data_IF_978253207663
#
_entry.id   IF_978253207663
#
_cell.length_a   1.000
_cell.length_b   1.000
_cell.length_c   1.000
_cell.angle_alpha   90.00
_cell.angle_beta   90.00
_cell.angle_gamma   90.00
#
_symmetry.space_group_name_H-M   'P 1'
#
loop_
_entity.id
_entity.type
_entity.pdbx_description
1 polymer ?
#
# COMPACT_ATOMS: atom_id res chain seq x y z
N UNK A 1 9.74 -13.87 -16.73
CA UNK A 1 10.83 -12.33 -16.70
C UNK A 1 12.39 -12.59 -16.54
N UNK A 2 12.59 -12.93 -15.77
CA UNK A 2 14.06 -12.87 -15.57
C UNK A 2 14.93 -14.10 -16.62
N UNK A 3 14.32 -15.27 -16.87
CA UNK A 3 15.15 -15.81 -17.76
C UNK A 3 14.92 -15.62 -19.14
N UNK A 4 13.59 -14.70 -19.55
CA UNK A 4 14.05 -14.01 -20.92
C UNK A 4 14.88 -13.05 -21.26
N UNK A 5 14.93 -12.24 -19.81
CA UNK A 5 15.80 -10.87 -19.49
C UNK A 5 17.19 -11.57 -19.99
N UNK A 6 17.76 -12.43 -19.21
CA UNK A 6 19.33 -13.11 -18.96
C UNK A 6 19.31 -14.16 -20.45
N UNK A 7 18.64 -14.60 -20.59
CA UNK A 7 18.70 -14.89 -22.33
C UNK A 7 18.65 -13.75 -23.58
N UNK A 8 18.46 -12.57 -23.20
CA UNK A 8 18.92 -11.61 -24.49
C UNK A 8 19.56 -10.89 -23.74
N UNK A 9 20.47 -11.13 -22.69
CA UNK A 9 21.66 -9.58 -21.95
C UNK A 9 20.95 -8.86 -22.08
N UNK A 10 19.69 -8.30 -21.32
CA UNK A 10 19.17 -7.42 -21.16
C UNK A 10 20.38 -6.82 -20.07
N UNK A 11 20.99 -5.15 -20.56
CA UNK A 11 21.78 -4.68 -19.95
C UNK A 11 20.89 -3.94 -18.48
N UNK A 12 19.68 -3.34 -18.56
CA UNK A 12 18.96 -2.79 -17.38
C UNK A 12 17.31 -3.37 -17.85
N UNK A 13 17.09 -2.94 -16.18
CA UNK A 13 15.44 -4.13 -15.96
C UNK A 13 15.02 -2.38 -15.61
N UNK A 14 13.92 -1.71 -16.33
CA UNK A 14 12.90 -0.09 -15.53
C UNK A 14 11.48 -1.25 -15.21
N UNK A 15 11.63 -1.18 -14.11
CA UNK A 15 10.22 -1.84 -13.04
C UNK A 15 9.00 -0.71 -12.99
N UNK A 16 8.17 -0.39 -14.51
CA UNK A 16 7.31 0.53 -14.17
C UNK A 16 6.12 0.20 -13.41
N UNK A 17 5.21 -1.23 -13.51
CA UNK A 17 4.13 -1.14 -12.58
C UNK A 17 4.73 -1.37 -11.00
N UNK A 18 3.70 -0.77 -10.08
CA UNK A 18 3.63 -1.11 -8.66
C UNK A 18 3.56 -2.69 -8.18
N UNK A 19 2.64 -3.29 -8.94
CA UNK A 19 1.92 -4.57 -8.47
C UNK A 19 3.69 -5.51 -8.36
N UNK A 20 4.64 -5.51 -9.69
CA UNK A 20 5.63 -6.15 -9.95
C UNK A 20 6.48 -6.13 -8.60
N UNK A 21 6.36 -4.40 -8.57
CA UNK A 21 7.70 -4.19 -7.49
C UNK A 21 7.35 -4.64 -6.19
N UNK A 22 6.15 -4.55 -5.93
CA UNK A 22 5.78 -5.39 -4.12
C UNK A 22 5.88 -6.49 -4.14
N UNK A 23 5.46 -7.44 -5.25
CA UNK A 23 6.00 -8.99 -5.30
C UNK A 23 7.53 -8.89 -5.54
N UNK A 24 8.48 -7.88 -5.60
CA UNK A 24 10.15 -8.39 -5.38
C UNK A 24 10.58 -8.66 -6.33
N UNK A 25 9.89 -8.61 -8.07
CA UNK A 25 10.26 -8.30 -9.33
C UNK A 25 11.79 -7.79 -9.64
N UNK A 26 12.03 -6.55 -8.83
CA UNK A 26 13.50 -5.73 -8.85
C UNK A 26 14.43 -6.74 -8.10
N UNK A 27 13.72 -7.21 -7.31
CA UNK A 27 15.07 -8.02 -6.33
C UNK A 27 15.52 -9.10 -6.92
N UNK A 28 14.21 -9.60 -7.76
CA UNK A 28 14.68 -11.38 -8.24
C UNK A 28 16.20 -11.01 -9.46
N UNK A 29 15.47 -9.49 -10.35
CA UNK A 29 16.48 -8.88 -11.21
C UNK A 29 17.75 -8.99 -11.16
N UNK A 30 17.90 -8.11 -9.91
CA UNK A 30 18.88 -8.20 -8.95
C UNK A 30 19.94 -9.31 -8.86
N UNK A 31 19.51 -10.46 -8.35
CA UNK A 31 19.60 -12.01 -7.80
C UNK A 31 20.60 -12.23 -9.42
N UNK A 32 19.78 -11.69 -10.35
CA UNK A 32 20.03 -12.49 -11.61
C UNK A 32 21.58 -11.81 -12.29
N UNK A 33 21.56 -10.62 -11.50
CA UNK A 33 23.37 -10.00 -11.80
C UNK A 33 22.74 -8.67 -13.20
N UNK A 34 20.98 -8.79 -12.90
CA UNK A 34 20.83 -7.56 -14.05
C UNK A 34 20.45 -6.48 -13.27
N UNK A 35 21.37 -4.79 -13.70
CA UNK A 35 21.06 -3.51 -13.06
C UNK A 35 18.80 -3.88 -12.88
N UNK A 36 18.96 -2.55 -11.95
CA UNK A 36 17.66 -3.14 -12.19
C UNK A 36 17.14 -1.31 -11.23
N UNK A 37 16.43 -0.69 -12.16
CA UNK A 37 15.42 0.90 -11.57
C UNK A 37 14.05 0.25 -11.43
N UNK A 38 13.98 0.30 -9.69
CA UNK A 38 12.80 0.08 -8.41
C UNK A 38 13.28 -0.32 -7.57
N UNK A 39 12.41 -0.45 -6.58
CA UNK A 39 12.29 -0.37 -4.81
C UNK A 39 12.55 -2.37 -4.74
N UNK A 40 13.11 -2.50 -3.87
CA UNK A 40 12.81 -3.61 -3.10
C UNK A 40 11.54 -3.61 -3.12
N UNK A 41 10.94 -5.52 -2.93
CA UNK A 41 9.88 -5.22 -2.41
C UNK A 41 9.86 -4.28 -0.77
N UNK A 42 10.75 -5.06 0.28
CA UNK A 42 10.70 -4.27 1.55
C UNK A 42 10.44 -3.02 1.07
N UNK A 43 11.56 -2.02 0.65
CA UNK A 43 11.34 -0.65 0.29
C UNK A 43 10.09 -0.59 -0.69
N UNK A 44 9.38 -1.35 -1.70
CA UNK A 44 8.25 -0.91 -1.90
C UNK A 44 6.92 -1.31 -1.18
N UNK A 45 7.14 -1.32 0.11
CA UNK A 45 6.08 -1.29 1.22
C UNK A 45 5.47 -0.04 1.47
N UNK A 46 6.01 1.01 1.13
CA UNK A 46 6.40 2.29 1.60
C UNK A 46 4.87 2.89 0.75
N UNK A 47 4.27 2.15 -0.63
CA UNK A 47 3.19 2.59 -1.72
C UNK A 47 2.55 1.10 -1.25
N UNK A 48 2.84 0.64 -1.12
CA UNK A 48 2.18 -1.03 -1.04
C UNK A 48 1.17 -1.74 0.71
N UNK A 49 1.81 -0.95 1.43
CA UNK A 49 1.14 -0.99 2.90
C UNK A 49 0.88 0.27 3.50
N UNK A 50 -0.42 1.26 3.25
CA UNK A 50 -0.61 2.25 3.76
C UNK A 50 -0.55 2.65 5.08
N UNK A 51 -0.38 1.22 5.91
CA UNK A 51 -0.57 1.46 7.66
C UNK A 51 1.07 1.11 7.87
N UNK A 52 2.25 0.49 6.94
CA UNK A 52 3.36 0.80 7.19
C UNK A 52 3.80 2.21 6.72
N UNK A 53 3.35 2.61 5.74
CA UNK A 53 3.60 4.24 5.41
C UNK A 53 3.29 5.19 6.67
N UNK A 54 1.85 4.91 7.05
CA UNK A 54 1.95 5.62 8.27
C UNK A 54 2.51 5.53 9.32
N UNK A 55 3.18 4.81 9.86
CA UNK A 55 3.66 4.25 11.04
C UNK A 55 4.88 5.16 10.34
N UNK A 56 5.57 4.42 9.35
CA UNK A 56 6.89 4.97 8.93
C UNK A 56 6.76 6.62 8.97
N UNK A 57 6.30 7.18 8.78
CA UNK A 57 6.03 9.02 8.56
C UNK A 57 5.63 9.34 9.88
N UNK A 58 5.12 8.80 10.92
CA UNK A 58 4.70 9.05 12.65
C UNK A 58 6.75 9.21 13.48
N UNK A 59 7.31 7.74 12.73
CA UNK A 59 8.61 7.64 13.35
C UNK A 59 9.46 8.07 13.06
N UNK A 60 9.44 8.93 11.66
CA UNK A 60 10.02 9.74 10.85
C UNK A 60 10.06 11.13 11.47
N UNK A 61 8.86 11.47 12.38
CA UNK A 61 8.65 13.25 11.78
C UNK A 61 7.88 13.35 10.90
N UNK A 62 6.96 13.07 10.07
CA UNK A 62 6.89 13.30 8.35
C UNK A 62 5.58 13.69 8.81
N UNK A 63 5.26 15.09 8.46
CA UNK A 63 3.32 15.33 8.77
C UNK A 63 2.95 14.66 7.80
N UNK A 64 1.76 14.02 8.57
CA UNK A 64 0.73 13.15 8.16
C UNK A 64 -0.64 13.42 9.01
N UNK A 65 -1.28 12.92 8.16
CA UNK A 65 -3.19 13.18 8.98
C UNK A 65 -3.39 12.23 10.24
N UNK A 66 -4.21 12.72 10.97
CA UNK A 66 -4.35 11.40 12.21
C UNK A 66 -4.87 10.18 11.38
N UNK A 67 -4.83 8.92 12.09
CA UNK A 67 -5.18 7.67 11.59
C UNK A 67 -5.47 6.25 12.40
N UNK A 68 -6.14 5.42 12.19
CA UNK A 68 -6.26 4.22 12.82
C UNK A 68 -5.83 3.01 11.96
N UNK A 69 -5.14 2.14 12.34
CA UNK A 69 -5.64 0.97 11.41
C UNK A 69 -6.13 -0.44 12.21
N UNK A 70 -7.07 -1.34 11.54
CA UNK A 70 -7.66 -1.90 12.12
C UNK A 70 -7.98 -3.16 11.08
N UNK A 71 -7.87 -4.13 11.75
CA UNK A 71 -8.15 -5.41 11.06
C UNK A 71 -9.34 -6.35 11.46
N UNK A 72 -10.10 -5.93 12.76
CA UNK A 72 -11.16 -6.09 13.39
C UNK A 72 -12.47 -4.84 12.47
N UNK A 73 -13.40 -5.41 11.94
CA UNK A 73 -14.52 -4.50 11.80
C UNK A 73 -15.38 -3.55 13.05
N UNK A 74 -15.18 -4.44 14.10
CA UNK A 74 -16.12 -3.58 15.41
C UNK A 74 -15.14 -2.63 15.74
N UNK A 75 -13.68 -2.97 15.70
CA UNK A 75 -12.43 -1.64 16.19
C UNK A 75 -12.74 -0.78 15.50
N UNK A 76 -12.69 -0.62 14.18
CA UNK A 76 -13.01 0.16 13.35
C UNK A 76 -13.99 1.11 13.07
N UNK A 77 -15.33 0.58 13.20
CA UNK A 77 -16.57 0.72 13.48
C UNK A 77 -16.78 1.87 15.10
N UNK A 78 -16.18 1.55 16.00
CA UNK A 78 -15.49 1.82 17.47
C UNK A 78 -14.81 3.57 16.95
N UNK A 79 -13.83 3.12 16.25
CA UNK A 79 -12.87 4.57 15.88
C UNK A 79 -13.91 5.75 15.38
N UNK A 80 -14.22 5.01 14.06
CA UNK A 80 -14.81 5.45 13.27
C UNK A 80 -16.44 6.87 13.93
N UNK A 81 -17.25 6.11 15.29
CA UNK A 81 -18.26 6.57 15.74
C UNK A 81 -17.53 8.06 16.75
N UNK A 82 -16.28 7.62 17.15
CA UNK A 82 -15.54 8.48 18.15
C UNK A 82 -15.08 9.51 17.14
N UNK A 83 -14.32 9.50 15.82
CA UNK A 83 -14.02 10.66 15.18
C UNK A 83 -14.77 11.43 14.22
N UNK A 84 -16.07 11.00 14.14
CA UNK A 84 -16.69 11.45 12.87
C UNK A 84 -16.39 11.44 11.46
N UNK A 85 -17.52 12.16 11.23
CA UNK A 85 -17.03 12.62 9.70
C UNK A 85 -16.97 14.30 9.53
N UNK A 86 -16.19 14.69 8.26
CA UNK A 86 -15.62 13.81 7.46
C UNK A 86 -14.18 12.92 7.92
N UNK A 87 -14.19 11.49 7.24
CA UNK A 87 -13.35 11.07 6.93
C UNK A 87 -12.99 9.76 6.05
N UNK A 88 -11.93 9.41 6.07
CA UNK A 88 -11.30 8.44 4.91
C UNK A 88 -11.08 7.36 5.15
N UNK A 89 -11.31 6.09 4.78
CA UNK A 89 -11.55 4.92 4.62
C UNK A 89 -10.57 4.19 3.91
N UNK A 90 -9.55 3.84 4.02
CA UNK A 90 -8.77 3.03 3.02
C UNK A 90 -8.25 1.34 3.71
N UNK A 91 -8.09 0.07 1.93
CA UNK A 91 -7.62 -0.72 2.67
C UNK A 91 -6.19 -0.06 2.39
N UNK A 92 -5.66 -1.09 3.29
CA UNK A 92 -4.43 -0.63 3.34
C UNK A 92 -3.40 -1.20 2.22
N UNK A 93 -3.93 -2.66 1.10
CA UNK A 93 -3.06 -2.87 0.59
C UNK A 93 -3.13 -2.15 -1.21
N UNK A 94 -2.71 -2.11 -1.98
CA UNK A 94 -2.91 -1.95 -3.66
C UNK A 94 -3.71 -1.43 -4.25
N UNK A 95 -5.38 -2.23 -3.62
CA UNK A 95 -6.51 -2.31 -4.46
C UNK A 95 -6.43 -1.37 -5.48
N UNK A 96 -5.53 -1.92 -6.28
CA UNK A 96 -5.69 -1.21 -7.80
C UNK A 96 -6.08 0.18 -7.83
N UNK A 97 -6.35 1.08 -6.60
CA UNK A 97 -5.91 2.69 -6.87
C UNK A 97 -7.13 3.14 -6.51
N UNK A 98 -8.59 1.90 -6.02
CA UNK A 98 -9.76 1.76 -5.65
C UNK A 98 -10.20 2.14 -4.00
N UNK A 99 -8.94 1.64 -3.47
CA UNK A 99 -8.73 1.02 -1.61
C UNK A 99 -9.05 2.40 -1.06
N UNK A 100 -9.44 3.64 -1.67
CA UNK A 100 -9.57 5.07 -0.74
C UNK A 100 -11.29 5.31 -0.76
N UNK A 101 -11.57 5.90 0.11
CA UNK A 101 -13.38 6.38 0.08
C UNK A 101 -13.42 7.75 0.65
N UNK A 102 -13.29 8.85 0.62
CA UNK A 102 -13.54 10.03 1.10
C UNK A 102 -15.33 10.07 1.57
N UNK A 103 -15.33 9.85 2.88
CA UNK A 103 -17.02 9.97 3.53
C UNK A 103 -17.13 11.08 4.56
N UNK A 104 -18.62 11.67 3.56
CA UNK A 104 -19.04 12.93 4.48
C UNK A 104 -20.00 12.63 5.52
N UNK A 105 -20.53 11.25 5.57
CA UNK A 105 -21.32 11.09 6.84
C UNK A 105 -20.33 9.63 7.32
N UNK A 106 -20.91 9.46 9.12
CA UNK A 106 -20.66 8.60 9.34
C UNK A 106 -21.14 7.33 8.82
N UNK A 107 -22.40 6.83 8.67
CA UNK A 107 -23.11 6.03 7.19
C UNK A 107 -22.26 5.88 6.72
N UNK A 108 -21.45 6.34 5.83
CA UNK A 108 -21.14 6.27 4.77
C UNK A 108 -19.61 5.69 5.12
N UNK A 109 -18.95 6.08 6.13
CA UNK A 109 -17.60 5.47 6.73
C UNK A 109 -17.74 3.91 7.12
N UNK A 110 -19.10 3.83 8.00
CA UNK A 110 -19.36 2.54 8.46
C UNK A 110 -19.36 1.46 7.30
N UNK A 111 -20.12 1.95 6.24
CA UNK A 111 -20.62 1.02 4.95
C UNK A 111 -19.12 0.63 4.35
N UNK A 112 -18.41 1.82 4.25
CA UNK A 112 -17.19 1.69 3.52
C UNK A 112 -16.26 0.56 4.13
N UNK A 113 -15.56 0.58 5.64
CA UNK A 113 -15.35 -0.27 6.39
C UNK A 113 -16.01 -1.67 6.51
N UNK A 114 -17.25 -1.80 6.36
CA UNK A 114 -17.89 -3.49 5.95
C UNK A 114 -17.64 -3.91 4.80
N UNK A 115 -17.52 -3.16 3.49
CA UNK A 115 -17.02 -3.49 2.47
C UNK A 115 -15.13 -3.66 2.30
N UNK A 116 -14.33 -3.09 3.06
CA UNK A 116 -13.08 -3.48 3.40
C UNK A 116 -13.15 -4.49 4.21
N UNK A 117 -13.58 -4.96 5.50
CA UNK A 117 -13.37 -5.83 6.34
C UNK A 117 -14.32 -7.12 6.77
N UNK A 118 -15.37 -6.89 6.06
CA UNK A 118 -16.48 -8.00 5.99
C UNK A 118 -16.44 -9.25 4.54
#
# INVERSE_FOLDING_TARGET
>A
LTGWATGHRIDLAVVGPEAPLALGLADRFRRFGIPTFGPSAAAARIESSKAFSKALMVEAGVPTAGYGTFDELQEAETFIRERGAPIVVKASGLAAGKGAVVCTTVDEALEAAREMLG
#
